data_IF_984091796153
#
_entry.id   IF_984091796153
#
_cell.length_a   1.000
_cell.length_b   1.000
_cell.length_c   1.000
_cell.angle_alpha   90.00
_cell.angle_beta   90.00
_cell.angle_gamma   90.00
#
_symmetry.space_group_name_H-M   'P 1'
#
loop_
_entity.id
_entity.type
_entity.pdbx_description
1 polymer ?
#
# COMPACT_ATOMS: atom_id res chain seq x y z
N UNK A 1 10.37 16.70 14.76
CA UNK A 1 10.01 15.13 15.14
C UNK A 1 10.51 14.22 14.35
N UNK A 2 11.00 12.52 14.64
CA UNK A 2 11.09 11.75 13.73
C UNK A 2 9.74 10.83 12.88
N UNK A 3 9.77 10.90 11.48
CA UNK A 3 9.11 10.42 10.80
C UNK A 3 9.02 9.01 11.62
N UNK A 4 7.26 8.14 11.26
CA UNK A 4 7.40 6.74 11.82
C UNK A 4 8.40 6.20 10.76
N UNK A 5 8.96 5.26 11.69
CA UNK A 5 9.96 4.32 10.84
C UNK A 5 9.19 3.00 9.87
N UNK A 6 7.90 3.05 10.09
CA UNK A 6 7.65 2.09 8.82
C UNK A 6 7.26 2.97 8.24
N UNK A 7 7.01 4.04 7.70
CA UNK A 7 6.42 5.38 6.74
C UNK A 7 7.63 4.80 6.08
N UNK A 8 9.34 5.34 6.89
CA UNK A 8 10.52 5.61 5.85
C UNK A 8 10.67 4.17 5.66
N UNK A 9 10.68 3.13 6.15
CA UNK A 9 10.75 2.31 5.75
C UNK A 9 10.05 1.77 3.65
N UNK A 10 8.13 2.11 4.13
CA UNK A 10 7.77 1.92 2.91
C UNK A 10 7.62 2.95 1.81
N UNK A 11 7.96 4.11 2.01
CA UNK A 11 8.69 5.15 1.45
C UNK A 11 9.66 4.56 0.58
N UNK A 12 10.78 3.89 1.16
CA UNK A 12 12.29 3.58 0.38
C UNK A 12 11.34 2.37 -0.79
N UNK A 13 10.76 1.70 -0.16
CA UNK A 13 10.23 0.79 -1.63
C UNK A 13 9.17 1.42 -2.20
N UNK A 14 8.49 1.73 -1.74
CA UNK A 14 7.58 2.98 -3.09
C UNK A 14 7.89 3.66 -4.15
N UNK A 15 9.13 4.60 -3.67
CA UNK A 15 9.86 6.16 -4.08
C UNK A 15 11.27 5.50 -5.29
N UNK A 16 11.61 3.79 -4.32
CA UNK A 16 12.41 3.17 -5.65
C UNK A 16 11.61 2.87 -7.02
N UNK A 17 10.47 2.45 -6.72
CA UNK A 17 10.05 2.17 -8.25
C UNK A 17 10.04 3.20 -9.23
N UNK A 18 9.76 3.07 -10.47
CA UNK A 18 9.95 4.20 -11.67
C UNK A 18 8.59 4.94 -11.64
N UNK A 19 9.08 6.50 -12.03
CA UNK A 19 8.12 8.03 -11.54
C UNK A 19 7.12 8.04 -10.67
N UNK A 20 7.70 7.50 -9.49
CA UNK A 20 6.98 8.03 -8.80
C UNK A 20 7.16 9.03 -7.66
N UNK A 21 6.11 9.74 -7.32
CA UNK A 21 6.44 10.42 -5.66
C UNK A 21 5.13 10.24 -4.49
N UNK A 22 6.22 10.80 -3.37
CA UNK A 22 5.34 10.72 -2.08
C UNK A 22 4.40 12.19 -1.75
N UNK A 23 3.16 12.30 -0.86
CA UNK A 23 2.76 13.21 -0.57
C UNK A 23 2.43 12.94 0.63
N UNK A 24 3.06 13.54 2.10
CA UNK A 24 2.58 13.51 3.60
C UNK A 24 1.42 14.53 3.85
N UNK A 25 0.74 13.81 4.75
CA UNK A 25 -0.49 14.84 4.97
C UNK A 25 -0.94 14.17 6.51
N UNK A 26 -0.01 15.18 7.46
CA UNK A 26 0.12 14.82 8.91
C UNK A 26 0.76 13.46 9.15
N UNK A 27 -0.01 12.32 9.47
CA UNK A 27 0.47 10.77 10.08
C UNK A 27 0.38 10.19 9.25
N UNK A 28 0.02 10.84 7.66
CA UNK A 28 -0.53 10.26 6.57
C UNK A 28 0.24 10.12 5.14
N UNK A 29 0.40 8.89 4.28
CA UNK A 29 1.00 9.11 3.54
C UNK A 29 0.26 8.77 1.70
N UNK A 30 0.49 9.40 1.06
CA UNK A 30 0.51 8.71 -0.34
C UNK A 30 1.31 8.43 -1.77
N UNK A 31 1.57 7.99 -2.06
CA UNK A 31 2.35 7.25 -2.97
C UNK A 31 1.39 6.77 -4.61
N UNK A 32 2.58 7.92 -5.02
CA UNK A 32 1.46 7.72 -7.06
C UNK A 32 2.69 7.66 -8.08
N UNK A 33 2.24 6.35 -9.34
CA UNK A 33 2.90 6.74 -10.09
C UNK A 33 2.54 7.83 -10.89
N UNK A 34 3.00 8.82 -11.59
CA UNK A 34 2.37 9.97 -12.53
C UNK A 34 1.29 10.20 -11.70
N UNK A 35 -0.26 10.15 -12.31
CA UNK A 35 -1.16 10.45 -11.00
C UNK A 35 -2.19 9.96 -10.66
N UNK A 36 -2.01 8.60 -10.91
CA UNK A 36 -2.59 7.89 -9.87
C UNK A 36 -1.93 7.38 -8.44
N UNK A 37 -2.74 7.09 -7.48
CA UNK A 37 -2.22 6.55 -6.06
C UNK A 37 -2.39 4.99 -6.57
N UNK A 38 -1.01 4.28 -5.63
CA UNK A 38 -0.89 3.01 -6.05
C UNK A 38 -0.58 2.67 -4.10
N UNK A 39 -0.32 3.51 -3.30
CA UNK A 39 -0.44 2.93 -2.21
C UNK A 39 -0.80 4.27 -1.35
N UNK A 40 -1.33 3.81 -0.03
CA UNK A 40 -1.17 5.07 0.84
C UNK A 40 -0.57 3.93 2.24
N UNK A 41 -0.35 5.11 3.30
CA UNK A 41 0.07 5.00 4.96
C UNK A 41 -0.47 5.26 5.24
N UNK A 42 -1.48 4.76 6.29
CA UNK A 42 -2.60 5.17 7.24
C UNK A 42 -2.47 4.81 8.46
N UNK A 43 -2.39 5.83 9.10
CA UNK A 43 -1.73 5.79 10.96
C UNK A 43 -3.56 6.33 11.37
N UNK A 44 -4.19 5.66 11.95
CA UNK A 44 -5.61 6.16 12.92
C UNK A 44 -6.28 6.83 12.01
N UNK A 45 -6.71 6.37 10.91
CA UNK A 45 -7.31 6.77 9.51
C UNK A 45 -8.80 6.90 10.35
N UNK A 46 -9.64 8.10 10.61
CA UNK A 46 -10.60 7.59 10.97
C UNK A 46 -11.11 7.45 12.32
N UNK A 47 -9.83 7.85 13.25
CA UNK A 47 -10.12 7.03 15.00
C UNK A 47 -9.94 5.71 14.87
N UNK A 48 -9.61 4.53 13.86
CA UNK A 48 -9.84 3.54 14.35
C UNK A 48 -8.64 2.78 14.82
N UNK A 49 -7.51 3.33 14.76
CA UNK A 49 -6.35 2.66 15.96
C UNK A 49 -5.31 1.76 15.02
N UNK A 50 -5.54 1.70 13.56
CA UNK A 50 -4.52 0.99 12.90
C UNK A 50 -3.80 1.59 12.11
N UNK A 51 -2.22 1.11 12.16
CA UNK A 51 -1.28 1.52 11.23
C UNK A 51 -1.26 0.41 10.12
N UNK A 52 -1.31 1.18 8.42
CA UNK A 52 -1.59 0.03 7.47
C UNK A 52 -0.73 0.40 6.17
N UNK A 53 -0.86 -0.76 5.86
CA UNK A 53 -0.23 -0.02 3.67
C UNK A 53 -1.62 -0.22 3.26
N UNK A 54 -2.61 0.40 2.58
CA UNK A 54 -3.15 -0.02 1.72
C UNK A 54 -2.84 -0.18 0.27
N UNK A 55 -3.19 -0.93 -0.57
CA UNK A 55 -3.45 -1.07 -1.76
C UNK A 55 -3.96 -1.81 -2.75
N UNK A 56 -4.14 -1.52 -4.18
CA UNK A 56 -4.86 -2.23 -4.69
C UNK A 56 -4.85 -3.64 -5.16
N UNK A 57 -5.90 -4.24 -5.60
CA UNK A 57 -5.97 -5.78 -6.20
C UNK A 57 -6.97 -5.21 -6.99
N UNK A 58 -6.95 -6.98 -8.24
CA UNK A 58 -8.41 -6.78 -8.78
C UNK A 58 -9.30 -7.29 -7.34
N UNK A 59 -10.85 -6.35 -8.10
CA UNK A 59 -11.97 -6.84 -6.83
C UNK A 59 -12.22 -8.53 -7.34
N UNK A 60 -12.35 -8.71 -5.96
CA UNK A 60 -12.75 -10.22 -5.00
C UNK A 60 -11.22 -10.52 -4.22
N UNK A 61 -10.33 -10.24 -4.99
CA UNK A 61 -8.94 -10.94 -4.62
C UNK A 61 -8.86 -10.12 -3.02
N UNK A 62 -9.17 -8.59 -3.18
CA UNK A 62 -9.26 -8.02 -1.67
C UNK A 62 -9.81 -8.66 -0.47
N UNK A 63 -10.87 -9.59 -1.16
CA UNK A 63 -12.38 -9.64 0.09
C UNK A 63 -11.63 -10.98 0.26
N UNK A 64 -11.38 -11.82 -0.65
CA UNK A 64 -10.56 -12.96 -0.13
C UNK A 64 -9.21 -12.73 0.66
N UNK A 65 -8.51 -12.03 0.50
CA UNK A 65 -7.45 -11.71 1.79
C UNK A 65 -7.63 -11.54 3.07
N UNK A 66 -9.22 -10.54 2.81
CA UNK A 66 -9.33 -10.08 4.37
C UNK A 66 -9.92 -11.38 5.25
N UNK A 67 -10.88 -12.25 4.36
CA UNK A 67 -11.42 -13.24 5.14
C UNK A 67 -10.18 -14.59 5.11
N UNK A 68 -9.25 -14.39 4.40
CA UNK A 68 -8.17 -15.45 4.77
C UNK A 68 -7.28 -15.15 5.60
N UNK A 69 -6.97 -14.08 6.35
CA UNK A 69 -5.83 -13.42 7.58
C UNK A 69 -7.05 -12.11 7.79
N UNK A 70 -7.91 -12.48 8.46
CA UNK A 70 -8.35 -11.25 9.04
C UNK A 70 -7.74 -10.38 10.18
N UNK A 71 -6.97 -11.18 10.94
CA UNK A 71 -5.56 -10.45 11.95
C UNK A 71 -4.81 -9.42 10.76
N UNK A 72 -3.97 -9.88 9.81
CA UNK A 72 -3.25 -8.81 9.28
C UNK A 72 -3.87 -8.17 8.11
N UNK A 73 -5.02 -8.54 7.12
CA UNK A 73 -5.56 -7.74 6.34
C UNK A 73 -6.99 -7.53 6.09
N UNK A 74 -7.11 -6.20 5.95
CA UNK A 74 -8.79 -5.48 6.05
C UNK A 74 -9.25 -4.56 5.04
N UNK A 75 -10.50 -4.48 4.58
CA UNK A 75 -10.93 -3.62 3.99
C UNK A 75 -11.39 -2.06 4.30
N UNK A 76 -10.49 -1.37 3.90
CA UNK A 76 -10.16 0.28 3.85
C UNK A 76 -11.94 0.72 3.83
N UNK A 77 -12.59 1.40 4.46
CA UNK A 77 -13.29 2.41 4.17
C UNK A 77 -13.80 2.83 3.29
N UNK A 78 -14.29 2.84 2.35
CA UNK A 78 -14.82 3.29 0.89
C UNK A 78 -14.16 3.06 0.04
N UNK A 79 -12.94 2.73 0.01
CA UNK A 79 -11.86 2.22 -0.99
C UNK A 79 -12.25 0.66 -1.62
N UNK A 80 -12.17 -0.04 -0.25
CA UNK A 80 -12.39 -1.10 -0.71
C UNK A 80 -13.29 -2.14 -1.69
N UNK A 81 -14.64 -1.34 -1.73
CA UNK A 81 -15.34 -1.75 -2.75
C UNK A 81 -14.23 -1.38 -4.36
N UNK A 82 -13.69 -0.81 -4.81
CA UNK A 82 -12.96 -1.04 -5.74
C UNK A 82 -11.08 -1.65 -5.71
N UNK A 83 -11.55 -2.17 -5.20
CA UNK A 83 -10.20 -3.46 -5.42
C UNK A 83 -9.24 -3.18 -4.05
N UNK A 84 -9.28 -2.04 -3.22
CA UNK A 84 -8.29 -1.35 -1.65
C UNK A 84 -8.32 -2.64 -1.07
N UNK A 85 -7.20 -3.16 -0.44
CA UNK A 85 -6.48 -3.79 0.69
C UNK A 85 -5.93 -3.52 1.70
N UNK A 86 -5.90 -3.31 3.40
CA UNK A 86 -5.08 -3.01 3.66
C UNK A 86 -4.44 -3.80 4.72
N UNK A 87 -2.55 -4.27 4.33
CA UNK A 87 -2.06 -4.81 5.31
C UNK A 87 -1.68 -4.04 6.13
N UNK A 88 -2.04 -4.62 7.90
CA UNK A 88 -1.37 -4.11 9.59
C UNK A 88 0.07 -4.23 9.40
N UNK A 89 0.38 -3.39 9.68
CA UNK A 89 1.76 -2.85 10.48
C UNK A 89 2.15 -3.41 11.91
N UNK A 90 0.53 -2.78 12.41
CA UNK A 90 0.80 -2.70 13.59
C UNK A 90 1.03 -4.36 14.71
N UNK A 91 0.97 -5.32 13.59
CA UNK A 91 0.45 -6.17 14.40
C UNK A 91 1.92 -7.54 14.20
N UNK A 92 2.80 -7.53 15.64
CA UNK A 92 3.82 -8.32 15.36
C UNK A 92 5.04 -7.84 14.12
N UNK A 93 5.87 -9.20 13.68
CA UNK A 93 6.72 -8.48 13.06
C UNK A 93 6.60 -8.36 11.56
N UNK A 94 6.80 -7.58 11.39
CA UNK A 94 6.19 -6.92 9.69
C UNK A 94 6.96 -7.72 8.61
N UNK A 95 6.89 -8.75 7.52
CA UNK A 95 7.47 -9.13 6.62
C UNK A 95 7.12 -8.04 5.52
N UNK A 96 8.72 -7.15 5.28
CA UNK A 96 8.91 -6.52 4.51
C UNK A 96 8.89 -6.79 2.84
N UNK A 97 9.28 -8.23 2.96
CA UNK A 97 9.33 -8.75 1.45
C UNK A 97 7.91 -8.79 0.92
N UNK A 98 6.87 -9.24 1.58
CA UNK A 98 5.26 -9.28 1.42
C UNK A 98 4.91 -7.75 1.31
N UNK A 99 5.25 -6.80 2.25
CA UNK A 99 5.15 -5.21 1.58
C UNK A 99 5.07 -4.60 0.36
N UNK A 100 6.71 -5.57 0.12
CA UNK A 100 7.25 -5.29 -1.19
C UNK A 100 6.24 -5.64 -2.28
N UNK A 101 6.09 -7.02 -2.45
CA UNK A 101 5.28 -7.45 -3.17
C UNK A 101 3.95 -7.01 -3.33
N UNK A 102 2.69 -6.72 -2.41
CA UNK A 102 1.80 -6.01 -2.57
C UNK A 102 1.93 -4.63 -3.20
N UNK A 103 2.81 -4.07 -2.90
CA UNK A 103 3.38 -2.60 -3.39
C UNK A 103 3.63 -2.46 -4.82
N UNK A 104 4.46 -3.58 -5.36
CA UNK A 104 4.85 -3.94 -6.83
C UNK A 104 3.19 -4.32 -7.63
N UNK A 105 2.59 -4.92 -7.02
CA UNK A 105 1.20 -5.55 -7.76
C UNK A 105 0.12 -4.29 -7.75
N UNK A 106 0.03 -4.03 -6.88
CA UNK A 106 -0.42 -2.31 -6.85
C UNK A 106 0.04 -1.09 -7.80
N UNK A 107 1.22 -0.95 -8.03
CA UNK A 107 2.01 -0.06 -8.75
C UNK A 107 2.06 -0.72 -10.46
N UNK A 108 1.83 -1.83 -10.34
CA UNK A 108 1.37 -2.76 -11.60
C UNK A 108 0.11 -1.98 -12.42
N UNK A 109 -1.12 -2.22 -11.47
CA UNK A 109 -2.22 -2.19 -11.67
C UNK A 109 -2.30 -0.20 -12.19
N UNK A 110 -1.42 0.26 -11.67
CA UNK A 110 -1.73 2.09 -11.83
C UNK A 110 -0.99 2.51 -12.46
N UNK A 111 0.20 1.90 -12.75
CA UNK A 111 1.48 2.35 -13.95
C UNK A 111 1.48 2.03 -15.22
N UNK A 112 1.65 3.38 -16.39
CA UNK A 112 1.57 2.68 -17.72
C UNK A 112 2.54 1.53 -18.07
N UNK A 113 1.63 0.66 -18.96
CA UNK A 113 2.14 -0.83 -19.18
C UNK A 113 4.12 -0.60 -19.29
N UNK A 114 4.67 0.25 -19.74
CA UNK A 114 6.20 0.44 -19.76
C UNK A 114 6.64 0.54 -18.80
N UNK A 115 6.20 1.21 -17.95
CA UNK A 115 6.92 1.53 -16.31
C UNK A 115 6.43 -0.14 -15.45
N UNK A 116 4.84 -0.66 -15.49
CA UNK A 116 4.67 -1.65 -14.98
C UNK A 116 6.03 -2.90 -15.53
N UNK A 117 6.31 -2.77 -16.83
CA UNK A 117 7.39 -4.50 -17.21
C UNK A 117 8.86 -4.02 -16.50
N UNK A 118 8.89 -2.86 -16.32
CA UNK A 118 10.52 -2.45 -15.77
C UNK A 118 10.30 -2.99 -14.32
N UNK A 119 9.40 -3.14 -13.46
CA UNK A 119 9.09 -3.89 -12.24
C UNK A 119 9.35 -5.40 -12.46
N UNK A 120 8.09 -5.55 -13.25
CA UNK A 120 7.77 -7.05 -12.98
C UNK A 120 9.42 -7.98 -13.31
N UNK A 121 10.15 -7.44 -13.87
CA UNK A 121 11.63 -8.23 -14.21
C UNK A 121 11.30 -8.60 -15.84
N UNK A 122 12.33 -9.55 -15.80
CA UNK A 122 12.47 -10.09 -17.08
C UNK A 122 11.53 -11.12 -17.12
#
# INVERSE_FOLDING_TARGET
MAEDPRLTRLSKICLGLPDTARTVRGDHADFRVRKKVFAYFLNNHHGDGIVSVCVKSALGENVDRARSQPDRYFLPAYIGARGWFGLRLDRGAINWDEVRNIVELSYALAAPKSLAKRVAGP
#
